data_IF_563458527979
#
_entry.id   IF_563458527979
#
_cell.length_a   1.000
_cell.length_b   1.000
_cell.length_c   1.000
_cell.angle_alpha   90.00
_cell.angle_beta   90.00
_cell.angle_gamma   90.00
#
_symmetry.space_group_name_H-M   'P 1'
#
loop_
_entity.id
_entity.type
_entity.pdbx_description
1 polymer ?
#
# COMPACT_ATOMS: atom_id res chain seq x y z
N UNK A 1 13.95 -16.49 12.23
CA UNK A 1 14.10 -15.47 11.75
C UNK A 1 12.62 -14.42 11.94
N UNK A 2 13.26 -12.65 12.25
CA UNK A 2 12.03 -11.69 12.17
C UNK A 2 11.69 -11.72 11.08
N UNK A 3 10.63 -11.30 10.59
CA UNK A 3 10.51 -10.52 8.98
C UNK A 3 9.62 -8.81 9.02
N UNK A 4 10.18 -8.31 8.81
CA UNK A 4 10.26 -6.94 8.48
C UNK A 4 9.76 -6.27 7.01
N UNK A 5 9.05 -5.56 6.60
CA UNK A 5 8.51 -5.11 5.01
C UNK A 5 7.42 -3.60 5.47
N UNK A 6 7.97 -2.82 4.79
CA UNK A 6 7.55 -1.47 4.54
C UNK A 6 7.23 -1.63 2.69
N UNK A 7 6.16 -1.19 2.94
CA UNK A 7 5.78 -0.61 0.96
C UNK A 7 4.73 0.76 1.42
N UNK A 8 5.34 1.24 0.58
CA UNK A 8 4.63 2.74 0.76
C UNK A 8 5.08 3.39 -1.12
N UNK A 9 4.05 4.71 -1.33
CA UNK A 9 4.30 5.80 -2.56
C UNK A 9 4.39 7.04 -1.90
N UNK A 10 4.89 7.64 -3.22
CA UNK A 10 4.87 9.19 -2.55
C UNK A 10 4.49 9.82 -4.11
N UNK A 11 3.89 10.73 -4.36
CA UNK A 11 3.62 11.98 -5.32
C UNK A 11 4.06 13.24 -5.22
N UNK A 12 4.13 13.65 -3.58
CA UNK A 12 4.18 15.05 -3.15
C UNK A 12 4.32 14.72 -1.41
N UNK A 13 5.22 15.58 -0.90
CA UNK A 13 5.08 15.58 0.61
C UNK A 13 4.01 15.47 1.27
N UNK A 14 2.57 16.00 0.23
CA UNK A 14 1.24 15.79 1.26
C UNK A 14 0.68 14.80 0.50
N UNK A 15 0.88 13.94 -0.63
CA UNK A 15 0.18 13.03 -0.94
C UNK A 15 1.30 11.53 -1.26
N UNK A 16 1.06 11.20 0.09
CA UNK A 16 2.08 9.98 0.44
C UNK A 16 1.52 8.70 1.43
N UNK A 17 1.65 7.70 1.38
CA UNK A 17 1.13 6.87 2.17
C UNK A 17 1.96 5.51 2.59
N UNK A 18 2.24 4.71 3.23
CA UNK A 18 2.65 3.10 3.93
C UNK A 18 2.18 2.70 4.72
N UNK A 19 2.30 1.31 4.16
CA UNK A 19 1.72 0.23 4.98
C UNK A 19 3.44 -0.46 5.92
N UNK A 20 3.59 -0.69 7.20
CA UNK A 20 4.51 -1.19 7.64
C UNK A 20 4.23 -2.91 8.69
N UNK A 21 5.03 -3.50 8.31
CA UNK A 21 4.65 -4.84 8.96
C UNK A 21 5.53 -5.56 9.80
N UNK A 22 5.35 -6.42 10.83
CA UNK A 22 6.57 -6.91 11.22
C UNK A 22 6.05 -7.79 11.96
N UNK A 23 6.61 -9.45 12.07
CA UNK A 23 6.51 -10.82 12.61
C UNK A 23 7.77 -11.28 13.22
N UNK A 24 7.63 -11.37 14.50
CA UNK A 24 8.40 -12.17 15.61
C UNK A 24 8.19 -13.98 15.33
N UNK A 25 9.34 -14.23 15.22
CA UNK A 25 9.17 -15.64 15.16
C UNK A 25 10.67 -16.21 16.31
N UNK A 26 10.30 -17.09 17.13
CA UNK A 26 11.12 -18.46 17.13
C UNK A 26 11.07 -18.03 18.78
N UNK A 27 9.53 -17.26 19.41
CA UNK A 27 9.55 -16.73 20.91
C UNK A 27 8.18 -17.47 21.31
N UNK A 28 7.76 -17.65 22.52
CA UNK A 28 6.66 -18.05 23.05
C UNK A 28 5.57 -17.30 22.82
N UNK A 29 5.87 -16.40 22.71
CA UNK A 29 4.76 -15.08 22.63
C UNK A 29 5.22 -14.31 21.42
N UNK A 30 4.61 -14.65 20.33
CA UNK A 30 5.21 -13.86 19.39
C UNK A 30 4.36 -11.95 19.00
N UNK A 31 5.03 -11.17 19.04
CA UNK A 31 4.65 -9.59 18.76
C UNK A 31 4.52 -9.68 17.39
N UNK A 32 3.47 -9.34 16.74
CA UNK A 32 3.23 -9.52 15.07
C UNK A 32 2.11 -7.97 14.96
N UNK A 33 2.67 -7.40 13.93
CA UNK A 33 1.27 -6.16 13.78
C UNK A 33 1.48 -5.39 12.36
N UNK A 34 0.96 -4.78 12.27
CA UNK A 34 0.87 -3.73 11.26
C UNK A 34 0.62 -2.53 11.39
N UNK A 35 1.12 -1.20 10.66
CA UNK A 35 0.87 -0.09 10.68
C UNK A 35 0.50 0.89 9.10
N UNK A 36 -0.54 1.57 9.40
CA UNK A 36 -0.73 2.34 7.85
C UNK A 36 -0.33 3.47 8.39
N UNK A 37 0.04 4.66 7.48
CA UNK A 37 0.83 5.82 7.88
C UNK A 37 0.26 6.74 6.33
N UNK A 38 -0.51 8.29 6.59
CA UNK A 38 -0.51 8.98 4.94
C UNK A 38 0.15 9.91 5.26
N UNK A 39 1.12 9.89 6.74
CA UNK A 39 2.67 10.89 6.84
C UNK A 39 3.51 10.68 6.31
N UNK A 40 3.70 9.29 6.04
CA UNK A 40 5.00 8.66 5.80
C UNK A 40 5.01 8.20 4.98
N UNK A 41 6.16 7.51 3.79
CA UNK A 41 5.88 6.88 2.32
C UNK A 41 6.67 5.48 3.14
N UNK A 42 7.27 5.69 3.99
CA UNK A 42 8.08 4.39 4.29
C UNK A 42 8.05 3.75 5.69
N UNK A 43 7.55 3.11 6.31
CA UNK A 43 7.92 2.82 8.02
C UNK A 43 8.08 1.37 8.01
N UNK A 44 9.00 0.84 9.03
CA UNK A 44 9.76 -0.78 9.44
C UNK A 44 9.43 -0.32 10.83
N UNK A 45 8.79 -1.47 11.49
CA UNK A 45 8.79 -2.06 12.30
C UNK A 45 10.19 -2.39 13.57
N UNK A 46 10.29 -2.11 14.71
CA UNK A 46 10.94 -3.10 15.49
C UNK A 46 10.65 -4.72 15.51
N UNK A 47 11.56 -5.48 15.49
CA UNK A 47 11.58 -6.96 15.40
C UNK A 47 11.00 -7.73 16.54
N UNK A 48 10.53 -7.18 18.20
CA UNK A 48 9.60 -7.79 19.14
C UNK A 48 9.15 -6.62 19.95
N UNK A 49 8.57 -5.61 19.29
CA UNK A 49 8.04 -4.45 19.91
C UNK A 49 7.24 -3.76 18.97
N UNK A 50 5.75 -3.13 18.66
CA UNK A 50 4.79 -2.14 18.67
C UNK A 50 5.54 -1.15 18.49
N UNK A 51 6.71 -0.82 18.08
CA UNK A 51 7.43 0.38 17.80
C UNK A 51 8.35 0.66 16.51
N UNK A 52 8.36 1.84 15.92
CA UNK A 52 8.78 2.32 14.69
C UNK A 52 10.19 2.26 14.85
N UNK A 53 11.08 1.37 14.54
CA UNK A 53 12.26 1.44 13.96
C UNK A 53 13.10 1.90 13.13
N UNK A 54 12.27 2.53 11.65
CA UNK A 54 12.64 3.25 11.42
C UNK A 54 11.56 4.06 10.11
N UNK A 55 11.78 4.87 9.78
CA UNK A 55 10.38 5.39 8.91
C UNK A 55 11.25 7.02 8.30
N UNK A 56 10.96 7.21 7.19
CA UNK A 56 11.07 7.77 5.95
C UNK A 56 9.89 8.75 5.47
N UNK A 57 10.08 10.19 5.38
CA UNK A 57 9.42 10.96 4.69
C UNK A 57 9.64 11.13 2.90
N UNK A 58 8.59 11.69 2.48
CA UNK A 58 9.29 12.35 1.17
C UNK A 58 9.04 13.94 1.10
N UNK A 59 10.40 14.53 0.71
CA UNK A 59 10.85 15.39 0.56
C UNK A 59 10.20 16.04 -0.89
N UNK A 60 10.83 15.81 -1.93
CA UNK A 60 10.93 16.47 -3.10
C UNK A 60 11.21 15.50 -4.54
N UNK A 61 10.90 15.50 -5.29
CA UNK A 61 11.45 15.43 -6.57
C UNK A 61 12.55 16.53 -7.17
N UNK A 62 13.39 15.51 -7.50
CA UNK A 62 14.27 16.36 -8.02
C UNK A 62 14.70 16.37 -9.87
N UNK A 63 15.89 16.75 -10.64
CA UNK A 63 16.07 16.58 -12.19
C UNK A 63 16.44 15.22 -11.95
N UNK A 64 17.15 14.47 -10.91
CA UNK A 64 17.68 13.22 -11.08
C UNK A 64 17.22 11.80 -10.38
N UNK A 65 16.08 12.47 -9.68
CA UNK A 65 15.60 11.73 -8.76
C UNK A 65 14.90 12.10 -7.82
N UNK A 66 14.80 11.52 -6.58
CA UNK A 66 13.92 12.48 -5.51
C UNK A 66 14.71 12.77 -4.20
N UNK A 67 14.19 12.99 -3.45
CA UNK A 67 14.77 13.31 -1.51
C UNK A 67 13.70 12.54 -0.88
N UNK A 68 14.08 11.70 0.22
CA UNK A 68 13.13 10.75 1.36
C UNK A 68 14.34 11.54 2.48
N UNK A 69 13.41 11.82 3.23
CA UNK A 69 13.93 12.36 5.05
C UNK A 69 13.73 11.27 5.67
N UNK A 70 15.14 10.69 6.52
CA UNK A 70 14.72 9.76 7.41
C UNK A 70 14.59 10.47 8.97
N UNK A 71 13.06 10.05 9.30
CA UNK A 71 12.80 10.73 10.46
C UNK A 71 13.14 10.02 11.59
N UNK A 72 13.06 8.73 11.62
CA UNK A 72 13.76 7.97 12.95
C UNK A 72 14.49 6.90 12.23
N UNK A 73 15.03 6.39 13.45
CA UNK A 73 16.12 4.81 13.04
C UNK A 73 17.90 5.35 12.49
N UNK A 74 18.52 4.46 13.18
CA UNK A 74 20.18 4.54 13.24
C UNK A 74 20.81 3.95 12.27
N UNK A 75 20.04 2.70 12.08
CA UNK A 75 20.92 1.53 10.65
C UNK A 75 20.35 2.48 9.45
N UNK A 76 21.50 1.61 8.57
CA UNK A 76 21.55 1.68 7.24
C UNK A 76 20.46 0.49 6.88
N UNK A 77 19.96 0.83 5.61
CA UNK A 77 18.97 -0.32 5.58
C UNK A 77 19.33 0.38 3.77
N UNK A 78 18.46 -0.91 3.02
CA UNK A 78 18.59 -0.81 1.61
C UNK A 78 16.87 -0.56 1.06
N UNK A 79 16.53 0.07 0.32
CA UNK A 79 15.49 0.95 0.09
C UNK A 79 15.31 0.38 -1.32
N UNK A 80 14.40 -0.62 -1.53
CA UNK A 80 14.23 -0.56 -3.66
C UNK A 80 13.29 0.38 -3.63
N UNK A 81 12.93 0.95 -4.78
CA UNK A 81 11.81 1.59 -5.22
C UNK A 81 11.67 1.43 -6.81
N UNK A 82 10.55 2.08 -7.43
CA UNK A 82 10.23 2.27 -8.72
C UNK A 82 10.00 3.78 -8.59
N UNK A 83 10.45 4.32 -9.79
CA UNK A 83 9.79 5.81 -10.00
C UNK A 83 9.27 5.66 -11.18
N UNK A 84 8.46 6.84 -11.22
CA UNK A 84 7.15 7.00 -12.70
C UNK A 84 7.55 8.16 -13.35
N UNK A 85 7.95 8.30 -14.37
CA UNK A 85 7.37 9.57 -15.30
C UNK A 85 7.20 9.95 -16.01
N UNK A 86 5.87 10.80 -16.42
CA UNK A 86 5.05 11.08 -17.08
C UNK A 86 4.03 10.50 -17.73
N UNK A 87 3.66 9.65 -17.07
CA UNK A 87 2.16 9.28 -16.38
C UNK A 87 1.18 9.96 -15.70
N UNK A 88 -0.30 10.23 -15.27
CA UNK A 88 -0.72 10.95 -14.47
C UNK A 88 -1.22 10.05 -13.34
N UNK A 89 -0.53 10.58 -12.44
CA UNK A 89 0.18 9.80 -11.39
C UNK A 89 -1.00 10.03 -9.65
N UNK A 90 -1.74 9.64 -8.56
CA UNK A 90 -2.18 10.02 -8.03
C UNK A 90 -2.63 9.10 -6.60
N UNK A 91 -1.79 9.66 -5.26
CA UNK A 91 -2.07 8.70 -4.46
C UNK A 91 -2.40 9.51 -3.59
N UNK A 92 -3.47 8.68 -2.42
CA UNK A 92 -4.55 8.59 -1.50
C UNK A 92 -5.02 7.40 -1.05
N UNK A 93 -6.23 7.82 -0.04
CA UNK A 93 -7.27 7.04 0.57
C UNK A 93 -8.19 6.79 0.36
N UNK A 94 -8.87 5.92 0.91
CA UNK A 94 -10.27 5.41 0.60
C UNK A 94 -10.66 4.61 2.25
N UNK A 95 -11.31 4.35 2.59
CA UNK A 95 -12.48 3.73 3.94
C UNK A 95 -12.57 2.60 3.21
N UNK A 96 -12.54 1.12 3.52
CA UNK A 96 -13.30 0.38 3.17
C UNK A 96 -14.67 0.71 3.83
N UNK A 97 -15.52 -0.50 3.49
CA UNK A 97 -17.13 -0.12 3.91
C UNK A 97 -17.39 -0.96 4.88
N UNK A 98 -18.47 -0.69 6.15
CA UNK A 98 -19.18 -1.62 6.46
C UNK A 98 -20.40 -2.07 6.40
N UNK A 99 -20.64 -1.93 4.69
CA UNK A 99 -21.88 -2.81 3.91
C UNK A 99 -21.31 -3.20 2.41
N UNK A 100 -22.28 -3.01 2.07
CA UNK A 100 -21.67 -4.41 0.48
C UNK A 100 -21.97 -3.26 -0.38
N UNK A 101 -21.77 -2.02 -0.68
CA UNK A 101 -22.48 -1.11 -0.90
C UNK A 101 -20.88 -0.34 -1.94
N UNK A 102 -21.02 0.30 -3.13
CA UNK A 102 -19.81 0.69 -4.10
C UNK A 102 -19.52 2.32 -3.40
N UNK A 103 -18.56 2.48 -4.09
CA UNK A 103 -18.45 4.20 -3.48
C UNK A 103 -17.45 4.54 -4.23
N UNK A 104 -17.60 5.85 -4.99
CA UNK A 104 -16.64 6.43 -6.03
C UNK A 104 -15.91 7.22 -4.96
N UNK A 105 -14.39 7.01 -5.68
CA UNK A 105 -13.40 7.37 -5.14
C UNK A 105 -12.33 8.37 -6.01
N UNK A 106 -13.19 9.72 -6.21
CA UNK A 106 -12.84 11.04 -7.13
C UNK A 106 -11.26 11.98 -6.85
N UNK A 107 -10.76 11.24 -5.87
CA UNK A 107 -9.35 12.01 -5.61
C UNK A 107 -8.30 11.95 -6.88
N UNK A 108 -8.13 11.18 -7.39
CA UNK A 108 -7.14 10.64 -8.69
C UNK A 108 -7.36 12.40 -9.82
N UNK A 109 -9.06 12.60 -9.77
CA UNK A 109 -9.08 13.75 -10.89
C UNK A 109 -8.81 13.79 -12.30
N UNK A 110 -8.62 12.34 -12.42
CA UNK A 110 -8.49 11.89 -13.82
C UNK A 110 -8.59 10.28 -14.15
N UNK A 111 -9.25 9.61 -15.91
CA UNK A 111 -9.70 8.31 -15.55
C UNK A 111 -7.95 7.80 -15.38
N UNK A 112 -7.67 6.47 -14.55
CA UNK A 112 -7.03 5.63 -14.42
C UNK A 112 -6.72 4.91 -15.31
N UNK A 113 -5.93 4.38 -16.14
CA UNK A 113 -5.71 3.25 -16.62
C UNK A 113 -5.06 1.84 -15.27
N UNK A 114 -4.98 2.02 -14.68
CA UNK A 114 -4.56 1.12 -13.49
C UNK A 114 -4.42 1.37 -11.83
N UNK A 115 -5.39 1.14 -11.06
CA UNK A 115 -5.32 1.34 -9.71
C UNK A 115 -4.60 -0.21 -8.83
N UNK A 116 -3.96 0.36 -7.65
CA UNK A 116 -3.00 -0.14 -6.71
C UNK A 116 -3.27 0.11 -5.79
N UNK A 117 -3.56 -0.88 -4.73
CA UNK A 117 -4.33 -0.75 -3.14
C UNK A 117 -3.56 -1.32 -2.37
N UNK A 118 -3.01 -0.43 -1.38
CA UNK A 118 -2.33 -1.46 0.17
C UNK A 118 -3.57 -0.82 1.01
N UNK A 119 -3.82 -2.45 1.62
CA UNK A 119 -4.65 -2.31 3.28
C UNK A 119 -3.37 -2.93 4.08
N UNK A 120 -3.72 -2.55 5.16
CA UNK A 120 -3.56 -3.51 6.35
C UNK A 120 -5.20 -3.92 7.66
N UNK A 121 -5.07 -4.00 8.62
CA UNK A 121 -5.74 -3.55 9.35
C UNK A 121 -5.86 -2.73 10.43
N UNK A 122 -5.65 -1.31 10.45
CA UNK A 122 -5.51 -0.01 10.98
C UNK A 122 -7.11 0.32 10.74
N UNK A 123 -7.74 0.93 11.94
CA UNK A 123 -9.12 1.52 11.82
C UNK A 123 -8.68 3.00 11.58
N UNK A 124 -9.94 3.35 10.64
CA UNK A 124 -9.38 4.77 10.04
C UNK A 124 -9.04 5.73 11.59
N UNK A 125 -9.60 5.73 12.35
CA UNK A 125 -9.32 6.30 13.71
C UNK A 125 -7.37 6.23 14.45
N UNK A 126 -7.40 5.16 13.95
CA UNK A 126 -5.72 4.56 14.63
C UNK A 126 -4.83 4.41 13.55
N UNK A 127 -5.27 5.35 12.24
CA UNK A 127 -4.07 5.12 11.28
C UNK A 127 -2.57 4.80 11.61
N UNK A 128 -2.06 5.96 12.70
CA UNK A 128 -0.71 5.95 13.16
C UNK A 128 -0.37 4.89 14.06
N UNK A 129 -1.47 4.11 14.74
CA UNK A 129 -0.96 3.03 16.09
C UNK A 129 -0.81 1.83 15.09
N UNK A 130 -0.23 1.06 16.31
CA UNK A 130 0.29 -0.79 15.48
C UNK A 130 -1.23 -1.56 15.72
N UNK A 131 -1.18 -1.61 14.92
CA UNK A 131 -2.62 -2.98 14.93
C UNK A 131 -2.14 -4.55 15.22
N UNK A 132 -2.64 -4.96 16.40
CA UNK A 132 -2.50 -6.47 16.41
C UNK A 132 -2.66 -7.60 15.30
N UNK A 133 -2.05 -8.62 15.17
CA UNK A 133 -1.51 -9.49 13.87
C UNK A 133 -1.34 -8.64 12.97
N UNK A 134 -0.13 -9.31 12.13
CA UNK A 134 0.74 -8.74 10.87
C UNK A 134 -1.10 -9.28 9.78
N UNK A 135 -1.06 -7.58 8.90
CA UNK A 135 -2.37 -8.03 7.68
C UNK A 135 -1.31 -7.21 7.29
N UNK A 136 -0.98 -7.60 5.47
CA UNK A 136 -1.00 -6.79 4.47
C UNK A 136 -1.90 -7.10 3.41
N UNK A 137 -2.35 -6.57 2.35
CA UNK A 137 -2.30 -6.61 1.54
C UNK A 137 -1.85 -5.84 0.69
N UNK A 138 -1.35 -6.39 -1.17
CA UNK A 138 -1.61 -5.73 -2.26
C UNK A 138 -2.82 -5.68 -3.01
N UNK A 139 -3.20 -5.35 -3.76
CA UNK A 139 -3.61 -5.38 -4.90
C UNK A 139 -3.75 -4.60 -6.02
N UNK A 140 -4.16 -5.23 -6.97
CA UNK A 140 -3.69 -3.92 -8.15
C UNK A 140 -5.26 -4.39 -9.49
N UNK A 141 -5.51 -3.84 -10.45
CA UNK A 141 -6.60 -3.91 -11.46
C UNK A 141 -6.53 -2.75 -12.33
N UNK A 142 -6.67 -3.27 -13.52
CA UNK A 142 -6.83 -2.36 -15.08
C UNK A 142 -8.23 -2.54 -15.64
N UNK A 143 -9.48 -3.34 -14.94
CA UNK A 143 -10.56 -3.52 -15.21
C UNK A 143 -11.02 -4.56 -14.03
N UNK A 144 -12.74 -4.08 -14.11
CA UNK A 144 -13.16 -4.44 -13.39
C UNK A 144 -12.37 -6.41 -13.12
N UNK A 145 -12.48 -6.87 -11.78
CA UNK A 145 -11.94 -7.89 -11.32
C UNK A 145 -10.64 -8.04 -11.18
N UNK A 146 -10.38 -7.52 -9.58
CA UNK A 146 -8.95 -7.45 -9.41
C UNK A 146 -7.85 -8.81 -8.80
N UNK A 147 -6.65 -8.46 -9.06
CA UNK A 147 -5.71 -9.51 -8.60
C UNK A 147 -4.80 -8.64 -7.35
N UNK A 148 -4.87 -9.94 -6.47
CA UNK A 148 -4.59 -9.36 -4.96
C UNK A 148 -3.39 -10.69 -4.38
N UNK A 149 -2.42 -10.60 -2.91
CA UNK A 149 -1.87 -11.47 -1.84
C UNK A 149 -2.22 -10.31 -0.99
N UNK A 150 -2.52 -10.96 0.23
CA UNK A 150 -2.42 -10.98 1.62
C UNK A 150 -1.46 -11.80 2.23
N UNK A 151 -1.12 -11.09 3.23
CA UNK A 151 -0.16 -11.72 4.12
C UNK A 151 -1.37 -11.61 5.57
N UNK A 152 -0.98 -12.55 6.75
CA UNK A 152 -2.02 -12.51 7.50
C UNK A 152 -0.65 -13.36 8.17
N UNK A 153 -0.49 -12.67 9.80
CA UNK A 153 0.23 -13.43 11.14
C UNK A 153 -0.77 -13.25 12.37
N UNK A 154 -0.51 -14.24 13.12
CA UNK A 154 -1.29 -13.88 14.57
C UNK A 154 -0.59 -13.54 15.60
N UNK A 155 -0.77 -12.35 15.98
CA UNK A 155 0.02 -11.45 17.38
C UNK A 155 -0.18 -12.55 18.08
N UNK A 156 0.61 -12.60 19.50
CA UNK A 156 0.72 -12.99 20.83
C UNK A 156 0.01 -15.41 20.61
N UNK A 157 0.66 -15.46 19.53
CA UNK A 157 1.10 -16.76 18.87
C UNK A 157 1.99 -17.55 20.06
N UNK A 158 1.92 -19.41 19.92
CA UNK A 158 2.66 -19.85 20.48
C UNK A 158 4.33 -20.33 19.72
N UNK A 159 3.51 -20.08 18.45
CA UNK A 159 4.39 -20.32 17.28
C UNK A 159 3.56 -19.45 16.17
N UNK A 160 5.39 -18.88 15.50
CA UNK A 160 4.66 -18.19 14.20
C UNK A 160 3.73 -18.86 13.13
N UNK A 161 2.61 -18.00 13.20
CA UNK A 161 1.68 -18.48 11.94
C UNK A 161 1.34 -17.58 11.13
N UNK A 162 2.78 -17.44 10.08
CA UNK A 162 2.51 -16.04 9.30
C UNK A 162 2.07 -17.17 8.26
N UNK A 163 0.93 -16.85 6.98
CA UNK A 163 0.09 -17.26 5.58
C UNK A 163 0.10 -16.23 4.90
N UNK A 164 -0.18 -16.89 3.58
CA UNK A 164 0.02 -15.62 2.49
C UNK A 164 -1.63 -16.60 1.51
N UNK A 165 -2.36 -15.46 1.05
CA UNK A 165 -3.34 -15.69 0.34
C UNK A 165 -3.67 -14.86 -1.26
N UNK A 166 -3.53 -14.73 -2.21
CA UNK A 166 -3.58 -14.57 -3.37
C UNK A 166 -5.40 -14.63 -4.26
N UNK A 167 -5.31 -13.88 -4.57
CA UNK A 167 -6.79 -13.69 -6.18
C UNK A 167 -6.89 -13.17 -6.78
N UNK A 168 -7.45 -14.13 -7.81
CA UNK A 168 -7.36 -13.46 -9.24
C UNK A 168 -9.10 -12.65 -9.87
N UNK A 169 -9.45 -12.23 -8.33
CA UNK A 169 -11.06 -11.57 -8.29
C UNK A 169 -11.23 -10.71 -7.31
N UNK A 170 -10.29 -10.33 -6.80
CA UNK A 170 -10.41 -9.49 -5.55
C UNK A 170 -9.24 -7.98 -5.26
N UNK A 171 -9.32 -6.76 -5.85
CA UNK A 171 -8.75 -6.42 -5.04
C UNK A 171 -8.03 -5.66 -4.10
N UNK A 172 -9.00 -5.55 -3.29
CA UNK A 172 -9.06 -5.17 -1.68
C UNK A 172 -8.92 -6.45 -1.04
N UNK A 173 -7.93 -6.84 -0.72
CA UNK A 173 -7.69 -8.36 -0.25
C UNK A 173 -7.46 -8.13 1.04
N UNK A 174 -8.66 -8.20 2.41
CA UNK A 174 -8.65 -8.27 3.43
C UNK A 174 -9.45 -9.66 3.97
N UNK A 175 -8.56 -10.80 4.32
CA UNK A 175 -9.15 -12.10 4.76
C UNK A 175 -9.00 -11.60 6.39
N UNK A 176 -9.31 -12.91 6.93
CA UNK A 176 -9.33 -12.80 8.46
C UNK A 176 -8.85 -14.76 8.53
N UNK A 177 -8.55 -15.16 9.28
CA UNK A 177 -8.11 -16.56 9.96
C UNK A 177 -8.66 -16.93 10.91
N UNK A 178 -9.33 -18.23 10.79
CA UNK A 178 -9.43 -18.55 12.54
C UNK A 178 -8.35 -19.53 12.62
N UNK A 179 -8.12 -20.00 14.38
CA UNK A 179 -7.57 -21.18 14.88
C UNK A 179 -7.42 -22.53 14.42
N UNK A 180 -8.23 -22.46 13.43
CA UNK A 180 -8.67 -23.74 12.72
C UNK A 180 -8.05 -23.77 11.44
N UNK A 181 -7.15 -22.32 11.03
CA UNK A 181 -6.52 -22.30 9.73
C UNK A 181 -7.67 -22.25 8.67
N UNK A 182 -8.80 -21.45 9.31
CA UNK A 182 -9.92 -21.39 7.79
C UNK A 182 -9.82 -19.86 7.16
N UNK A 183 -9.75 -19.59 6.08
CA UNK A 183 -9.84 -18.33 5.64
C UNK A 183 -11.17 -17.85 5.65
N UNK A 184 -11.23 -16.90 6.11
CA UNK A 184 -12.83 -15.78 6.28
C UNK A 184 -12.50 -14.80 5.11
N UNK A 185 -13.63 -14.10 4.45
CA UNK A 185 -13.60 -13.11 4.06
C UNK A 185 -14.13 -12.06 4.84
N UNK A 186 -12.80 -10.70 5.06
CA UNK A 186 -12.94 -10.30 6.24
C UNK A 186 -13.35 -8.58 5.96
N UNK A 187 -13.94 -8.54 4.54
CA UNK A 187 -14.01 -7.10 4.69
C UNK A 187 -13.42 -6.70 2.72
N UNK A 188 -13.51 -7.89 2.59
CA UNK A 188 -13.03 -7.86 0.93
C UNK A 188 -13.50 -6.80 -0.10
N UNK A 189 -12.72 -6.36 -1.50
CA UNK A 189 -13.71 -5.67 -2.10
C UNK A 189 -13.14 -5.81 -3.63
N UNK A 190 -13.43 -5.06 -4.98
CA UNK A 190 -13.07 -4.91 -6.23
C UNK A 190 -13.27 -3.87 -6.79
N UNK A 191 -12.44 -3.58 -8.30
CA UNK A 191 -13.07 -2.26 -9.22
C UNK A 191 -14.09 -2.94 -9.70
N UNK A 192 -15.06 -1.77 -9.47
CA UNK A 192 -16.35 -1.84 -10.07
C UNK A 192 -15.97 -0.80 -11.98
N UNK A 193 -15.52 0.18 -11.54
CA UNK A 193 -15.53 0.58 -13.02
C UNK A 193 -14.23 1.81 -13.11
N UNK A 194 -13.29 2.22 -13.60
CA UNK A 194 -12.28 3.45 -14.06
C UNK A 194 -13.43 4.34 -14.61
N UNK A 195 -13.77 5.33 -13.68
CA UNK A 195 -13.93 6.62 -14.09
C UNK A 195 -13.32 7.89 -14.81
N UNK A 196 -14.21 8.59 -15.26
CA UNK A 196 -13.31 9.87 -16.17
C UNK A 196 -12.82 10.65 -14.76
N UNK A 197 -12.69 10.88 -13.40
CA UNK A 197 -12.04 11.46 -12.66
C UNK A 197 -11.39 10.61 -11.36
N UNK A 198 -11.50 9.03 -11.71
CA UNK A 198 -11.23 8.12 -10.54
C UNK A 198 -11.94 7.07 -10.55
N UNK A 199 -12.15 6.52 -9.79
CA UNK A 199 -12.81 4.71 -10.20
C UNK A 199 -13.69 4.87 -8.62
N UNK A 200 -14.49 3.24 -9.18
CA UNK A 200 -15.29 3.23 -8.21
C UNK A 200 -15.12 1.82 -7.96
N UNK A 201 -15.07 1.65 -6.08
CA UNK A 201 -15.16 0.76 -5.56
C UNK A 201 -15.88 0.16 -5.10
N UNK A 202 -16.34 -1.59 -5.22
CA UNK A 202 -17.46 -2.08 -4.85
C UNK A 202 -16.96 -3.06 -3.54
N UNK A 203 -17.25 -3.28 -2.76
CA UNK A 203 -17.38 -4.22 -1.25
C UNK A 203 -18.17 -5.23 -1.24
N UNK A 204 -17.75 -6.55 -1.41
CA UNK A 204 -17.72 -7.26 -1.96
C UNK A 204 -18.58 -8.05 -0.18
N UNK A 205 -17.62 -8.22 0.29
CA UNK A 205 -17.94 -8.62 2.17
C UNK A 205 -17.85 -7.12 3.13
N UNK A 206 -18.58 -6.97 3.79
CA UNK A 206 -18.95 -5.85 4.55
C UNK A 206 -18.04 -6.00 5.53
N UNK A 207 -17.27 -4.95 5.67
CA UNK A 207 -16.11 -4.66 6.92
C UNK A 207 -16.62 -4.80 7.98
N UNK A 208 -16.17 -5.46 9.08
CA UNK A 208 -16.71 -5.57 10.61
C UNK A 208 -16.22 -4.02 11.52
N UNK A 209 -15.06 -3.22 10.96
CA UNK A 209 -14.74 -2.45 10.78
C UNK A 209 -14.27 -1.43 9.60
N UNK A 210 -14.61 0.11 9.56
CA UNK A 210 -14.12 0.63 8.61
C UNK A 210 -12.45 0.74 8.83
N UNK A 211 -11.37 0.17 7.66
CA UNK A 211 -10.39 -0.06 7.85
C UNK A 211 -9.94 1.49 6.75
N UNK A 212 -8.84 1.75 6.68
CA UNK A 212 -7.85 2.58 6.23
C UNK A 212 -6.92 2.01 5.19
N UNK A 213 -7.06 2.51 3.90
CA UNK A 213 -6.40 1.63 2.93
C UNK A 213 -5.97 2.99 1.92
N UNK A 214 -4.86 2.70 1.19
CA UNK A 214 -4.14 3.39 0.46
C UNK A 214 -4.12 2.78 -0.89
N UNK A 215 -4.35 4.02 -2.43
CA UNK A 215 -4.09 4.02 -3.46
C UNK A 215 -3.39 4.52 -3.95
N UNK A 216 -2.74 3.91 -5.19
CA UNK A 216 -2.04 5.00 -6.20
C UNK A 216 -2.76 4.56 -7.63
N UNK A 217 -3.06 5.81 -8.20
CA UNK A 217 -3.61 5.68 -9.05
C UNK A 217 -2.80 5.65 -10.31
N UNK A 218 -2.75 5.01 -11.66
CA UNK A 218 -1.98 5.41 -12.73
C UNK A 218 -2.93 5.74 -13.98
N UNK A 219 -2.65 7.19 -14.72
CA UNK A 219 -3.35 7.42 -15.80
C UNK A 219 -2.30 6.82 -16.80
N UNK A 220 -3.17 7.25 -18.04
CA UNK A 220 -2.36 6.98 -18.91
C UNK A 220 -1.04 8.40 -19.63
N UNK A 221 -0.36 8.52 -19.64
CA UNK A 221 0.87 9.51 -20.47
C UNK A 221 -0.31 10.08 -21.22
N UNK A 222 -0.23 11.66 -20.52
CA UNK A 222 -0.95 12.86 -21.81
C UNK A 222 -0.07 12.52 -23.03
N UNK A 223 -0.82 12.33 -24.13
CA UNK A 223 -0.65 11.95 -25.27
C UNK A 223 0.68 13.23 -25.36
N UNK A 224 1.87 12.43 -25.77
CA UNK A 224 2.93 13.39 -25.99
C UNK A 224 2.57 14.44 -27.18
N UNK A 225 2.44 15.61 -26.86
CA UNK A 225 2.06 16.43 -28.25
C UNK A 225 3.64 16.28 -28.77
N UNK A 226 3.30 15.98 -29.95
CA UNK A 226 4.44 15.24 -31.02
C UNK A 226 5.72 16.88 -31.61
N UNK A 227 6.21 17.14 -30.08
CA UNK A 227 7.37 17.92 -30.55
C UNK A 227 8.46 17.08 -30.75
N UNK A 228 9.13 16.53 -31.96
CA UNK A 228 10.15 16.10 -31.90
C UNK A 228 11.37 15.75 -30.75
N UNK A 229 11.50 15.28 -30.08
CA UNK A 229 12.79 15.04 -29.01
C UNK A 229 14.12 15.38 -29.70
N UNK A 230 14.30 16.51 -30.64
CA UNK A 230 15.76 16.27 -31.08
C UNK A 230 16.88 16.51 -29.95
N UNK A 231 17.32 14.95 -29.68
CA UNK A 231 19.04 14.43 -29.08
C UNK A 231 19.65 14.84 -30.15
N UNK A 232 20.18 16.17 -29.60
CA UNK A 232 21.19 16.60 -30.49
C UNK A 232 22.62 16.13 -30.00
N UNK A 233 23.02 14.78 -30.74
CA UNK A 233 24.40 14.34 -29.88
C UNK A 233 25.49 15.37 -30.62
N UNK A 234 25.93 16.23 -29.47
CA UNK A 234 27.18 16.95 -30.18
C UNK A 234 28.14 16.08 -29.90
N UNK A 235 29.32 15.35 -30.84
CA UNK A 235 30.08 15.09 -31.09
C UNK A 235 30.77 15.93 -30.62
N UNK A 236 31.97 15.53 -29.68
CA UNK A 236 33.12 16.38 -29.36
C UNK A 236 34.29 16.13 -30.42
N UNK A 237 34.54 17.20 -31.44
CA UNK A 237 35.42 16.59 -32.43
C UNK A 237 37.00 17.12 -31.17
N UNK A 238 37.55 16.06 -31.30
CA UNK A 238 39.46 15.89 -30.97
C UNK A 238 39.97 17.03 -31.07
#
# INVERSE_FOLDING_TARGET
>A
ANARVGVGWATASTARGCVGLGAQNGVTTTVDSSITSTTRCLILRTNNADTIDSDWDFVSFNADGFVLDRITGAAALLVGYIAFAGPQVAVGTFASRTDTLTTAITGPGFLPAAVLVLTSNNPIATETAFSPDLRMGIGWATAAGGFSTFAYGFDGATTSDTMGRTSATVLLPKWTRSAANTWADGGTGDLDSLDATGWTYDQLTADGQATLNLYLALGNAAAASSTPFYSGWRRRAA
#
